data_IF_679777130301
#
_entry.id   IF_679777130301
#
_cell.length_a   1.000
_cell.length_b   1.000
_cell.length_c   1.000
_cell.angle_alpha   90.00
_cell.angle_beta   90.00
_cell.angle_gamma   90.00
#
_symmetry.space_group_name_H-M   'P 1'
#
loop_
_entity.id
_entity.type
_entity.pdbx_description
1 polymer ?
#
# COMPACT_ATOMS: atom_id res chain seq x y z
N UNK A 1 -10.42 0.66 15.85
CA UNK A 1 -10.67 0.84 14.58
C UNK A 1 -10.80 0.11 14.17
N UNK A 2 -11.77 -0.62 12.92
CA UNK A 2 -11.19 -1.92 11.77
C UNK A 2 -10.48 -1.59 10.87
N UNK A 3 -10.51 -2.66 9.95
CA UNK A 3 -10.02 -2.44 8.35
C UNK A 3 -9.92 -1.46 7.70
N UNK A 4 -11.09 -0.60 7.53
CA UNK A 4 -11.36 0.08 6.44
C UNK A 4 -11.26 1.45 6.99
N UNK A 5 -11.65 1.87 8.51
CA UNK A 5 -11.29 2.88 8.69
C UNK A 5 -9.84 3.23 9.04
N UNK A 6 -9.15 2.31 8.78
CA UNK A 6 -7.63 1.96 9.32
C UNK A 6 -6.98 2.44 7.39
N UNK A 7 -7.11 1.60 6.76
CA UNK A 7 -6.84 1.72 5.40
C UNK A 7 -7.09 3.23 4.36
N UNK A 8 -8.50 3.92 4.84
CA UNK A 8 -8.82 4.92 4.77
C UNK A 8 -7.70 5.88 5.46
N UNK A 9 -8.13 5.90 6.97
CA UNK A 9 -6.57 6.90 7.68
C UNK A 9 -5.17 6.79 6.87
N UNK A 10 -5.01 5.89 6.04
CA UNK A 10 -3.30 5.59 5.65
C UNK A 10 -3.44 5.87 4.19
N UNK A 11 -4.73 5.95 3.44
CA UNK A 11 -4.71 5.37 2.10
C UNK A 11 -3.58 6.75 1.61
N UNK A 12 -3.40 7.80 1.49
CA UNK A 12 -2.51 8.99 0.70
C UNK A 12 -1.28 7.99 0.51
N UNK A 13 -0.86 7.88 1.63
CA UNK A 13 0.62 7.35 2.07
C UNK A 13 0.95 5.87 1.31
N UNK A 14 -0.29 4.97 1.75
CA UNK A 14 -0.38 4.15 0.66
C UNK A 14 0.05 4.29 -0.76
N UNK A 15 -1.09 5.14 -1.33
CA UNK A 15 -0.83 5.22 -2.78
C UNK A 15 0.26 5.90 -3.07
N UNK A 16 0.79 6.91 -2.69
CA UNK A 16 2.30 7.67 -2.61
C UNK A 16 3.05 6.31 -2.72
N UNK A 17 3.14 5.32 -2.09
CA UNK A 17 4.09 4.97 -1.94
C UNK A 17 4.29 3.64 -3.03
N UNK A 18 3.10 3.57 -3.68
CA UNK A 18 2.59 2.71 -5.45
C UNK A 18 3.13 3.49 -6.09
N UNK A 19 3.45 4.60 -6.18
CA UNK A 19 4.09 5.78 -7.03
C UNK A 19 2.79 6.08 -7.97
N UNK A 20 1.45 6.33 -7.45
CA UNK A 20 0.21 6.94 -8.72
C UNK A 20 -0.55 7.69 -8.08
N UNK A 21 -0.18 8.46 -9.12
CA UNK A 21 -0.98 9.59 -8.88
C UNK A 21 -2.59 9.39 -8.36
N UNK A 22 -3.50 10.65 -7.88
CA UNK A 22 -4.44 10.52 -7.43
C UNK A 22 -5.86 9.59 -8.91
N UNK A 23 -5.33 10.67 -9.96
CA UNK A 23 -6.15 10.46 -11.00
C UNK A 23 -5.56 8.70 -11.64
N UNK A 24 -4.41 8.55 -11.75
CA UNK A 24 -4.23 6.92 -12.12
C UNK A 24 -4.62 6.01 -11.14
N UNK A 25 -4.72 6.26 -9.55
CA UNK A 25 -5.74 5.30 -9.06
C UNK A 25 -6.86 5.45 -9.55
N UNK A 26 -7.94 6.33 -9.70
CA UNK A 26 -9.25 6.44 -10.16
C UNK A 26 -9.46 5.48 -11.11
N UNK A 27 -8.59 5.78 -12.06
CA UNK A 27 -8.73 5.13 -13.34
C UNK A 27 -8.86 3.50 -13.25
N UNK A 28 -7.59 3.01 -12.38
CA UNK A 28 -7.83 1.62 -12.33
C UNK A 28 -8.83 1.24 -11.26
N UNK A 29 -9.09 1.68 -10.48
CA UNK A 29 -10.55 1.27 -9.94
C UNK A 29 -11.67 1.74 -10.34
N UNK A 30 -11.97 2.41 -11.17
CA UNK A 30 -12.85 2.98 -12.13
C UNK A 30 -13.92 3.64 -11.81
N UNK A 31 -13.55 4.66 -10.96
CA UNK A 31 -14.16 5.86 -9.93
C UNK A 31 -13.35 7.30 -10.75
N UNK A 32 -14.38 8.27 -10.19
CA UNK A 32 -13.58 9.76 -10.55
C UNK A 32 -12.73 10.10 -9.75
N UNK A 33 -11.42 11.19 -9.78
CA UNK A 33 -10.49 11.53 -8.98
C UNK A 33 -11.05 12.71 -7.62
N UNK A 34 -12.09 12.90 -7.60
CA UNK A 34 -13.01 13.61 -6.96
C UNK A 34 -13.07 12.78 -5.90
N UNK A 35 -13.73 11.41 -6.44
CA UNK A 35 -13.78 10.45 -5.26
C UNK A 35 -12.40 9.07 -4.28
N UNK A 36 -11.35 9.74 -5.32
CA UNK A 36 -10.32 9.56 -4.66
C UNK A 36 -9.94 10.55 -3.68
N UNK A 37 -9.73 11.33 -3.63
CA UNK A 37 -9.44 12.89 -2.97
C UNK A 37 -10.42 13.19 -1.97
N UNK A 38 -11.71 12.79 -1.89
CA UNK A 38 -13.08 12.76 -0.78
C UNK A 38 -12.52 10.88 -0.28
N UNK A 39 -11.84 10.35 -0.44
CA UNK A 39 -11.39 9.03 0.32
C UNK A 39 -9.74 10.01 1.13
N UNK A 40 -9.27 10.29 0.85
CA UNK A 40 -8.35 11.09 1.31
C UNK A 40 -8.43 11.96 2.47
N UNK A 41 -9.74 12.66 2.00
CA UNK A 41 -9.60 13.70 3.20
C UNK A 41 -10.38 12.87 4.26
N UNK A 42 -10.93 11.96 4.13
CA UNK A 42 -11.92 11.67 5.58
C UNK A 42 -13.31 12.13 4.87
N UNK A 43 -13.85 12.42 3.74
CA UNK A 43 -14.94 13.87 3.93
C UNK A 43 -16.34 12.45 4.66
N UNK A 44 -16.13 11.73 3.58
CA UNK A 44 -16.98 10.43 3.82
C UNK A 44 -16.41 8.99 4.42
N UNK A 45 -17.30 8.20 5.42
CA UNK A 45 -16.39 6.85 5.52
C UNK A 45 -16.22 5.88 4.05
N UNK A 46 -15.30 5.59 4.38
CA UNK A 46 -14.98 4.57 3.24
C UNK A 46 -16.19 3.19 3.04
N UNK A 47 -16.75 3.21 2.47
CA UNK A 47 -17.14 2.25 2.17
C UNK A 47 -16.73 0.71 1.86
N UNK A 48 -17.49 -0.63 2.01
CA UNK A 48 -16.74 -2.25 1.82
C UNK A 48 -16.55 -2.12 0.63
N UNK A 49 -17.26 -1.63 -0.20
CA UNK A 49 -17.48 -1.73 -1.84
C UNK A 49 -16.20 -0.85 -2.16
N UNK A 50 -16.44 0.01 -1.82
CA UNK A 50 -14.76 1.21 -2.16
C UNK A 50 -13.33 0.30 -1.79
N UNK A 51 -13.02 -0.26 -0.12
CA UNK A 51 -11.96 -0.72 0.59
C UNK A 51 -11.94 -2.07 -0.65
N UNK A 52 -12.64 -3.08 -0.65
CA UNK A 52 -12.45 -4.16 -1.84
C UNK A 52 -12.30 -3.72 -3.01
N UNK A 53 -12.52 -2.41 -3.53
CA UNK A 53 -11.62 -1.79 -5.15
C UNK A 53 -10.70 -1.63 -4.62
N UNK A 54 -10.65 -0.68 -3.69
CA UNK A 54 -8.98 0.07 -3.40
C UNK A 54 -8.08 -2.13 -3.16
N UNK A 55 -8.36 -2.67 -2.71
CA UNK A 55 -7.31 -3.71 -1.56
C UNK A 55 -6.96 -4.44 -3.01
N UNK A 56 -8.11 -4.74 -3.93
CA UNK A 56 -7.93 -5.91 -5.23
C UNK A 56 -7.12 -5.04 -6.19
N UNK A 57 -6.72 -3.89 -6.25
CA UNK A 57 -5.82 -3.45 -7.37
C UNK A 57 -3.99 -2.86 -6.49
N UNK A 58 -4.41 -3.04 -5.62
CA UNK A 58 -2.97 -2.82 -4.45
C UNK A 58 -2.31 -4.43 -4.09
N UNK A 59 -3.27 -5.05 -4.20
CA UNK A 59 -2.95 -6.48 -4.21
C UNK A 59 -2.25 -6.93 -5.91
N UNK A 60 -3.11 -6.58 -6.57
CA UNK A 60 -2.70 -7.22 -7.58
C UNK A 60 -1.11 -6.54 -7.99
N UNK A 61 -1.25 -5.12 -7.99
CA UNK A 61 0.18 -4.72 -8.36
C UNK A 61 1.17 -5.49 -7.39
N UNK A 62 1.05 -5.73 -5.79
CA UNK A 62 2.16 -6.17 -5.26
C UNK A 62 2.61 -7.31 -5.98
N UNK A 63 1.23 -8.32 -6.25
CA UNK A 63 1.63 -9.85 -7.19
C UNK A 63 2.36 -9.59 -8.62
N UNK A 64 2.22 -8.48 -9.37
CA UNK A 64 2.84 -8.31 -10.39
C UNK A 64 3.89 -7.69 -10.23
N UNK A 65 4.97 -7.02 -9.34
CA UNK A 65 6.04 -6.33 -9.30
C UNK A 65 6.87 -6.60 -8.32
N UNK A 66 6.74 -7.33 -7.29
CA UNK A 66 6.97 -8.23 -5.98
C UNK A 66 8.16 -7.60 -5.88
N UNK A 67 9.30 -7.06 -6.82
CA UNK A 67 10.55 -6.30 -6.32
C UNK A 67 10.53 -5.07 -5.99
N UNK A 68 9.50 -3.96 -6.22
CA UNK A 68 9.54 -3.21 -6.37
C UNK A 68 8.40 -2.60 -5.44
N UNK A 69 7.34 -3.47 -5.21
CA UNK A 69 6.22 -3.41 -4.12
C UNK A 69 6.38 -3.71 -2.72
N UNK A 70 7.90 -4.00 -2.28
CA UNK A 70 7.97 -4.67 -0.61
C UNK A 70 7.58 -3.55 0.27
N UNK A 71 7.91 -2.64 0.15
CA UNK A 71 7.21 -1.39 0.68
C UNK A 71 5.87 -1.08 1.05
N UNK A 72 5.15 -1.33 -0.23
CA UNK A 72 3.81 -1.12 0.03
C UNK A 72 2.78 -2.57 1.06
N UNK A 73 3.56 -3.66 0.44
CA UNK A 73 3.16 -4.76 1.16
C UNK A 73 3.38 -4.69 2.62
N UNK A 74 4.16 -4.30 3.19
CA UNK A 74 4.77 -4.00 4.44
C UNK A 74 3.77 -2.66 5.19
N UNK A 75 3.37 -1.53 4.34
CA UNK A 75 2.72 -0.75 4.95
C UNK A 75 1.10 -1.01 5.14
N UNK A 76 1.13 -2.15 4.24
CA UNK A 76 -0.61 -2.45 4.19
C UNK A 76 -0.36 -3.31 5.16
N UNK A 77 0.20 -4.16 5.16
CA UNK A 77 0.23 -5.27 6.80
C UNK A 77 0.24 -4.20 8.22
N UNK A 78 1.07 -3.60 8.56
CA UNK A 78 1.44 -2.52 9.23
C UNK A 78 0.70 -1.62 9.71
N UNK A 79 -0.65 -1.29 8.88
CA UNK A 79 -1.64 0.10 8.79
C UNK A 79 -2.86 -0.71 8.80
N UNK A 80 -3.00 -1.25 8.31
CA UNK A 80 -3.94 -2.12 7.70
C UNK A 80 -4.59 -3.30 8.61
N UNK A 81 -3.44 -4.55 7.78
CA UNK A 81 -3.77 -6.03 8.11
C UNK A 81 -3.50 -6.02 9.65
N UNK A 82 -2.07 -5.89 10.32
CA UNK A 82 -1.60 -6.44 11.67
C UNK A 82 -1.09 -5.67 12.60
N UNK A 83 -1.69 -4.49 12.55
CA UNK A 83 -0.97 -3.37 13.03
C UNK A 83 -0.68 -3.80 14.37
N UNK A 84 -1.56 -4.80 15.17
CA UNK A 84 -0.48 -5.64 16.54
C UNK A 84 0.77 -5.96 16.07
N UNK A 85 1.40 -6.44 15.59
CA UNK A 85 2.68 -6.99 14.94
C UNK A 85 3.61 -6.26 15.25
N UNK A 86 3.29 -4.94 15.24
CA UNK A 86 4.69 -3.89 15.27
C UNK A 86 4.26 -2.93 16.85
N UNK A 87 5.42 -2.46 17.32
CA UNK A 87 5.37 -1.78 18.30
C UNK A 87 4.50 -0.17 17.85
N UNK A 88 4.02 0.53 18.75
CA UNK A 88 3.66 2.12 18.21
C UNK A 88 5.01 2.69 18.07
N UNK A 89 6.15 2.77 18.76
CA UNK A 89 7.09 4.12 18.80
C UNK A 89 7.71 3.63 17.61
N UNK A 90 7.70 1.98 17.24
CA UNK A 90 8.54 1.42 15.52
C UNK A 90 7.58 1.86 14.38
N UNK A 91 6.33 1.86 14.34
CA UNK A 91 4.86 1.81 13.62
C UNK A 91 5.87 3.65 13.57
N UNK A 92 5.58 4.41 14.44
CA UNK A 92 5.17 6.00 13.74
C UNK A 92 6.72 6.88 13.54
N UNK A 93 8.00 5.88 13.36
CA UNK A 93 9.13 6.16 13.22
C UNK A 93 8.95 5.99 11.43
N UNK A 94 9.23 4.53 11.56
CA UNK A 94 8.51 4.01 9.75
C UNK A 94 7.53 4.92 8.98
N UNK A 95 6.72 5.18 9.26
CA UNK A 95 5.44 6.08 8.82
C UNK A 95 6.48 7.59 8.23
N UNK A 96 6.77 7.82 9.46
CA UNK A 96 7.78 9.14 8.63
C UNK A 96 8.50 8.89 7.53
N UNK A 97 9.61 7.75 8.04
CA UNK A 97 10.32 7.87 6.91
C UNK A 97 9.83 6.85 5.55
N UNK A 98 8.58 6.36 5.51
CA UNK A 98 7.85 6.27 4.23
C UNK A 98 7.13 7.76 3.90
N UNK A 99 7.17 8.43 4.54
CA UNK A 99 6.23 10.12 4.05
C UNK A 99 7.29 10.73 3.84
N UNK A 100 8.99 10.31 3.86
CA UNK A 100 9.86 11.54 3.22
C UNK A 100 10.13 10.87 2.06
N UNK A 101 10.19 9.19 1.59
CA UNK A 101 10.74 8.77 0.59
C UNK A 101 9.37 8.67 -0.25
N UNK A 102 8.14 8.39 -0.04
CA UNK A 102 7.66 8.05 -1.27
C UNK A 102 7.09 9.39 -1.94
N UNK A 103 6.97 11.19 -1.75
CA UNK A 103 6.96 11.88 -2.72
C UNK A 103 8.15 11.87 -3.77
N UNK A 104 9.57 11.40 -3.44
CA UNK A 104 10.25 11.18 -4.55
C UNK A 104 9.97 9.95 -5.68
N UNK A 105 8.96 8.91 -5.65
CA UNK A 105 8.55 8.28 -6.40
C UNK A 105 7.93 9.38 -7.44
N UNK A 106 6.80 9.96 -6.91
CA UNK A 106 5.77 10.96 -8.22
C UNK A 106 6.69 11.63 -8.42
N UNK A 107 7.65 12.10 -7.48
CA UNK A 107 8.40 13.62 -8.56
C UNK A 107 9.37 12.90 -9.51
N UNK A 108 9.57 11.56 -10.18
CA UNK A 108 10.04 11.01 -11.18
C UNK A 108 12.00 11.08 -10.68
N UNK A 109 12.31 11.44 -9.17
CA UNK A 109 13.42 11.52 -8.57
C UNK A 109 14.23 10.14 -8.22
N UNK A 110 13.52 9.28 -7.66
CA UNK A 110 13.43 7.93 -7.17
C UNK A 110 12.68 7.08 -8.37
N UNK A 111 12.95 5.90 -8.93
CA UNK A 111 11.98 4.64 -9.51
C UNK A 111 11.30 3.94 -7.72
N UNK A 112 10.33 3.87 -8.22
CA UNK A 112 9.65 2.51 -7.19
C UNK A 112 10.05 1.80 -6.15
N UNK A 113 11.22 1.29 -7.07
CA UNK A 113 12.04 -0.14 -6.57
C UNK A 113 13.51 0.91 -5.88
N UNK A 114 13.96 1.14 -5.76
CA UNK A 114 15.15 2.17 -5.43
C UNK A 114 14.39 2.39 -3.72
N UNK A 115 13.16 3.30 -3.85
CA UNK A 115 12.20 4.04 -2.84
C UNK A 115 12.18 2.78 -2.04
N UNK A 116 11.54 1.68 -2.66
CA UNK A 116 10.94 0.52 -2.16
C UNK A 116 12.51 -0.08 -1.11
N UNK A 117 13.66 -0.16 -2.06
CA UNK A 117 14.58 -0.82 -0.98
C UNK A 117 15.31 -0.18 -0.12
N UNK A 118 15.00 1.80 -0.38
CA UNK A 118 15.82 2.48 0.70
C UNK A 118 15.35 1.92 1.94
N UNK A 119 13.77 2.30 1.66
CA UNK A 119 12.42 2.01 3.10
C UNK A 119 12.89 0.65 3.82
N UNK A 120 13.23 0.08 2.81
CA UNK A 120 13.05 -1.64 3.55
C UNK A 120 14.33 -2.02 4.45
N UNK A 121 15.58 -1.12 4.24
CA UNK A 121 16.58 -1.24 4.60
C UNK A 121 16.15 -0.10 6.04
N UNK A 122 15.78 0.90 6.21
CA UNK A 122 15.18 1.28 6.88
C UNK A 122 14.57 0.52 8.08
N UNK A 123 13.07 -0.04 7.26
CA UNK A 123 12.44 -1.00 7.87
C UNK A 123 13.12 -1.78 8.82
N UNK A 124 13.96 -2.73 8.31
CA UNK A 124 15.04 -3.96 8.83
C UNK A 124 15.81 -3.69 10.18
N UNK A 125 16.26 -2.37 9.75
CA UNK A 125 17.05 -2.04 11.36
C UNK A 125 16.19 -1.28 12.69
N UNK A 126 14.66 -0.96 12.16
CA UNK A 126 13.77 -0.99 13.31
C UNK A 126 12.57 -2.07 14.17
N UNK A 127 12.02 -2.25 12.90
CA UNK A 127 11.34 -3.56 12.84
C UNK A 127 11.56 -5.09 12.32
N UNK A 128 12.98 -5.99 13.00
CA UNK A 128 13.86 -6.57 12.61
C UNK A 128 12.57 -7.67 12.82
N UNK A 129 12.43 -7.83 13.73
CA UNK A 129 11.61 -8.92 13.89
C UNK A 129 9.94 -8.84 13.61
N UNK A 130 9.16 -8.01 13.65
CA UNK A 130 7.99 -8.34 12.58
C UNK A 130 8.50 -8.69 10.96
N UNK A 131 9.09 -7.29 10.39
CA UNK A 131 9.69 -8.04 9.52
C UNK A 131 10.61 -9.41 8.81
N UNK A 132 10.87 -10.19 9.84
CA UNK A 132 11.20 -11.50 9.64
C UNK A 132 9.32 -12.88 10.06
N UNK A 133 9.29 -12.17 10.66
CA UNK A 133 7.68 -12.60 10.70
C UNK A 133 7.10 -12.62 9.07
N UNK A 134 6.92 -11.79 9.02
CA UNK A 134 6.32 -11.76 7.48
C UNK A 134 6.81 -12.22 6.41
N UNK A 135 8.38 -12.29 6.45
CA UNK A 135 8.78 -12.96 5.25
C UNK A 135 8.91 -14.44 5.15
N UNK A 136 8.71 -14.88 6.62
CA UNK A 136 8.79 -16.40 7.06
C UNK A 136 7.03 -16.57 6.88
N UNK A 137 6.12 -15.98 6.90
CA UNK A 137 4.87 -15.94 7.15
C UNK A 137 4.22 -15.25 5.39
N UNK A 138 4.60 -16.07 4.39
CA UNK A 138 4.63 -15.46 3.02
C UNK A 138 3.03 -15.15 2.66
N UNK A 139 2.43 -16.76 3.21
CA UNK A 139 0.81 -16.23 3.40
C UNK A 139 0.20 -15.24 4.31
N UNK A 140 1.02 -14.48 4.75
CA UNK A 140 0.21 -13.14 5.51
C UNK A 140 -0.20 -12.07 4.59
N UNK A 141 1.25 -12.06 3.31
CA UNK A 141 0.83 -11.06 2.24
C UNK A 141 0.12 -11.41 1.53
N UNK A 142 -0.99 -12.62 1.95
CA UNK A 142 -2.18 -12.88 1.58
C UNK A 142 -1.99 -13.40 -0.33
N UNK A 143 -2.17 -14.88 -0.07
CA UNK A 143 -2.50 -15.28 -1.61
C UNK A 143 -3.94 -14.52 -2.36
N UNK A 144 -3.88 -13.33 -2.63
CA UNK A 144 -4.97 -12.87 -3.59
C UNK A 144 -5.20 -13.44 -4.89
N UNK A 145 -6.10 -13.91 -4.67
CA UNK A 145 -6.83 -14.56 -5.69
C UNK A 145 -6.18 -14.49 -7.40
N UNK A 146 -5.80 -15.13 -8.18
CA UNK A 146 -5.22 -15.71 -9.02
C UNK A 146 -5.97 -14.76 -10.36
N UNK A 147 -7.80 -14.83 -10.38
CA UNK A 147 -8.71 -14.13 -10.84
C UNK A 147 -8.60 -12.51 -10.83
N UNK A 148 -8.23 -12.38 -9.39
CA UNK A 148 -8.14 -10.51 -9.63
C UNK A 148 -7.13 -10.45 -10.40
N UNK A 149 -5.79 -10.99 -10.56
CA UNK A 149 -4.51 -10.49 -10.91
C UNK A 149 -5.00 -10.59 -13.09
N UNK A 150 -5.52 -12.30 -12.99
CA UNK A 150 -6.12 -12.31 -14.63
C UNK A 150 -7.50 -10.89 -15.33
N UNK A 151 -8.25 -10.71 -14.33
CA UNK A 151 -9.25 -10.10 -14.45
C UNK A 151 -8.60 -8.25 -14.35
N UNK A 152 -7.53 -7.92 -14.06
CA UNK A 152 -6.68 -6.69 -14.21
C UNK A 152 -5.50 -6.54 -15.13
N UNK A 153 -5.09 -8.10 -15.38
CA UNK A 153 -3.53 -8.38 -16.33
C UNK A 153 -4.90 -8.37 -18.02
N UNK A 154 -5.50 -8.29 -17.98
CA UNK A 154 -6.26 -8.03 -19.41
C UNK A 154 -6.79 -7.01 -19.84
N UNK A 155 -5.67 -6.53 -20.41
CA UNK A 155 -6.15 -4.80 -21.61
C UNK A 155 -5.79 -4.90 -23.01
N UNK A 156 -6.69 -4.69 -23.67
CA UNK A 156 -6.92 -4.10 -24.74
C UNK A 156 -6.91 -5.31 -26.23
N UNK A 157 -8.09 -5.27 -26.45
CA UNK A 157 -8.43 -5.37 -27.69
C UNK A 157 -8.70 -4.14 -28.00
#
# INVERSE_FOLDING_TARGET
MNEIERLQKNFSLIRRSVGWTAQEFADKIGVSKMTISNIETSRYPLTKLQYIAIRSVLDAEIARNKDETEMLATLLDMLVDHPENYEPEEKDELIQKAQLISPSILAGTATRKEASKEWMKIAGTICAASLTFLATNPHLVREIGSWIYKATASKKK
#
